data_IF_487928425843
#
_entry.id   IF_487928425843
#
_cell.length_a   1.000
_cell.length_b   1.000
_cell.length_c   1.000
_cell.angle_alpha   90.00
_cell.angle_beta   90.00
_cell.angle_gamma   90.00
#
_symmetry.space_group_name_H-M   'P 1'
#
loop_
_entity.id
_entity.type
_entity.pdbx_description
1 polymer ?
#
# COMPACT_ATOMS: atom_id res chain seq x y z
N UNK A 1 17.00 -17.12 -0.63
CA UNK A 1 17.29 -16.01 0.44
C UNK A 1 16.54 -14.58 -0.05
N UNK A 2 16.53 -14.06 -1.26
CA UNK A 2 16.55 -12.73 -1.15
C UNK A 2 14.66 -12.59 -1.22
N UNK A 3 13.86 -13.79 -2.00
CA UNK A 3 12.34 -13.68 -1.89
C UNK A 3 11.98 -13.79 -0.49
N UNK A 4 12.74 -14.10 0.05
CA UNK A 4 11.79 -14.22 1.57
C UNK A 4 12.39 -12.98 2.68
N UNK A 5 13.14 -12.47 2.15
CA UNK A 5 13.53 -10.87 2.45
C UNK A 5 12.75 -10.12 1.68
N UNK A 6 12.26 -10.06 0.95
CA UNK A 6 10.97 -9.33 -0.11
C UNK A 6 10.06 -9.33 0.78
N UNK A 7 9.74 -10.79 1.13
CA UNK A 7 7.80 -10.86 2.01
C UNK A 7 8.66 -10.24 2.94
N UNK A 8 9.61 -10.14 3.61
CA UNK A 8 10.01 -9.31 5.12
C UNK A 8 9.47 -7.92 4.85
N UNK A 9 10.12 -7.34 3.81
CA UNK A 9 9.73 -5.92 3.16
C UNK A 9 8.27 -5.94 3.05
N UNK A 10 7.51 -6.65 2.49
CA UNK A 10 6.13 -6.40 2.03
C UNK A 10 5.47 -6.50 3.28
N UNK A 11 5.69 -7.25 4.38
CA UNK A 11 4.87 -7.93 5.84
C UNK A 11 4.95 -6.53 6.65
N UNK A 12 6.15 -5.59 6.39
CA UNK A 12 6.20 -4.17 7.18
C UNK A 12 5.60 -3.26 6.48
N UNK A 13 5.33 -3.31 5.58
CA UNK A 13 4.12 -2.16 5.35
C UNK A 13 2.64 -2.62 5.87
N UNK A 14 2.56 -3.53 6.13
CA UNK A 14 0.70 -4.01 6.09
C UNK A 14 1.01 -3.15 7.63
N UNK A 15 -0.24 -2.65 7.82
CA UNK A 15 -1.33 -2.36 9.00
C UNK A 15 -0.96 -3.85 9.74
N UNK A 16 -0.29 -3.57 11.17
CA UNK A 16 -0.22 -4.74 12.19
C UNK A 16 -2.24 -4.95 12.91
N UNK A 17 -2.36 -6.17 12.81
CA UNK A 17 -3.42 -6.92 13.84
C UNK A 17 -3.82 -5.96 14.96
N UNK A 18 -2.80 -5.88 15.03
CA UNK A 18 -3.18 -5.16 16.69
C UNK A 18 -3.75 -3.98 16.54
N UNK A 19 -3.42 -3.38 15.78
CA UNK A 19 -3.73 -1.72 14.83
C UNK A 19 -4.67 -1.79 14.75
N UNK A 20 -5.95 -2.68 13.68
CA UNK A 20 -6.53 -2.99 12.91
C UNK A 20 -7.51 -3.48 13.87
N UNK A 21 -7.16 -3.81 14.85
CA UNK A 21 -8.21 -4.73 16.22
C UNK A 21 -8.91 -3.50 17.43
N UNK A 22 -7.62 -2.34 17.04
CA UNK A 22 -8.00 -1.51 18.55
C UNK A 22 -8.99 -0.79 18.28
N UNK A 23 -9.04 0.37 16.39
CA UNK A 23 -10.04 0.77 16.10
C UNK A 23 -11.17 0.21 15.07
N UNK A 24 -10.62 -1.54 14.71
CA UNK A 24 -12.08 -1.87 13.99
C UNK A 24 -12.11 -3.36 14.52
N UNK A 25 -13.23 -3.07 15.91
CA UNK A 25 -13.48 -4.51 16.66
C UNK A 25 -13.44 -5.48 16.19
N UNK A 26 -14.86 -5.58 15.26
CA UNK A 26 -15.81 -6.23 14.38
C UNK A 26 -15.33 -6.71 13.00
N UNK A 27 -13.81 -6.41 12.73
CA UNK A 27 -13.18 -7.00 11.56
C UNK A 27 -12.39 -7.95 11.47
N UNK A 28 -12.01 -8.15 10.41
CA UNK A 28 -10.92 -9.89 9.85
C UNK A 28 -10.85 -8.91 8.51
N UNK A 29 -9.40 -9.82 8.23
CA UNK A 29 -8.63 -9.70 7.33
C UNK A 29 -8.68 -11.25 6.91
N UNK A 30 -8.56 -11.30 5.59
CA UNK A 30 -8.34 -12.39 4.46
C UNK A 30 -7.07 -12.29 3.76
N UNK A 31 -5.99 -12.23 3.95
CA UNK A 31 -4.84 -12.10 2.89
C UNK A 31 -4.16 -13.59 2.58
N UNK A 32 -4.40 -13.41 1.40
CA UNK A 32 -4.01 -14.79 0.73
C UNK A 32 -3.09 -15.04 -0.21
N UNK A 33 -2.09 -14.45 -0.97
CA UNK A 33 -1.14 -13.97 -1.26
C UNK A 33 -0.96 -15.40 -2.32
N UNK A 34 -1.36 -15.45 -3.81
CA UNK A 34 -0.47 -16.75 -4.13
C UNK A 34 0.68 -17.60 -4.23
N UNK A 35 1.73 -16.16 -3.98
CA UNK A 35 3.36 -16.63 -4.62
C UNK A 35 3.62 -15.78 -3.06
N UNK A 36 5.02 -15.92 -2.77
CA UNK A 36 5.85 -15.39 -1.28
C UNK A 36 5.43 -14.35 -1.18
N UNK A 37 5.06 -13.59 -2.02
CA UNK A 37 5.37 -11.96 -2.07
C UNK A 37 3.71 -11.94 -3.36
N UNK A 38 3.24 -10.53 -3.20
CA UNK A 38 2.33 -10.15 -4.07
C UNK A 38 2.03 -8.80 -4.29
N UNK A 39 1.60 -8.12 -5.77
CA UNK A 39 0.90 -7.05 -5.96
C UNK A 39 -0.34 -6.30 -4.94
N UNK A 40 -0.78 -7.41 -4.21
CA UNK A 40 -2.23 -6.78 -3.37
C UNK A 40 -1.63 -6.94 -2.32
N UNK A 41 -2.01 -5.65 -1.69
CA UNK A 41 -1.86 -5.04 -0.37
C UNK A 41 -2.92 -5.08 0.32
N UNK A 42 -3.19 -4.38 2.07
CA UNK A 42 -4.20 -3.92 2.29
C UNK A 42 -3.53 -2.27 3.54
N UNK A 43 -3.96 -1.79 3.31
CA UNK A 43 -4.24 -0.62 4.22
C UNK A 43 -4.62 -0.04 4.96
N UNK A 44 -4.06 0.79 6.31
CA UNK A 44 -5.12 1.17 7.30
C UNK A 44 -3.95 2.52 7.64
N UNK A 45 -4.52 3.85 8.36
CA UNK A 45 -4.56 5.06 8.98
C UNK A 45 -5.44 5.36 9.64
N UNK A 46 -5.04 6.01 10.73
CA UNK A 46 -6.16 7.23 11.90
C UNK A 46 -5.42 8.46 11.69
N UNK A 47 -6.37 9.39 10.94
CA UNK A 47 -6.00 10.61 11.05
C UNK A 47 -7.71 11.35 11.66
N UNK A 48 -7.47 12.93 12.40
CA UNK A 48 -8.58 13.64 12.92
C UNK A 48 -9.51 12.37 13.30
N UNK A 49 -9.19 11.24 14.18
CA UNK A 49 -10.43 10.40 14.65
C UNK A 49 -11.13 9.85 13.48
N UNK A 50 -10.47 9.85 12.12
CA UNK A 50 -11.32 8.82 11.06
C UNK A 50 -10.42 7.92 11.17
N UNK A 51 -11.03 6.60 10.61
CA UNK A 51 -10.20 5.73 9.96
C UNK A 51 -10.08 5.40 8.46
N UNK A 52 -9.44 5.36 8.18
CA UNK A 52 -9.04 5.32 6.94
C UNK A 52 -8.67 3.73 6.92
N UNK A 53 -8.70 3.27 5.46
CA UNK A 53 -8.63 1.84 5.04
C UNK A 53 -8.34 1.93 3.58
N UNK A 54 -7.89 0.89 3.34
CA UNK A 54 -8.00 0.43 1.53
C UNK A 54 -7.11 -1.48 1.56
N UNK A 55 -7.96 -1.69 0.59
CA UNK A 55 -7.77 -2.68 -0.33
C UNK A 55 -6.87 -2.50 -1.61
N UNK A 56 -6.27 -2.93 -2.09
CA UNK A 56 -5.52 -2.33 -3.45
C UNK A 56 -4.85 -3.63 -3.96
N UNK A 57 -4.96 -3.78 -5.19
CA UNK A 57 -4.49 -4.59 -6.18
C UNK A 57 -3.60 -4.07 -6.82
N UNK A 58 -2.55 -4.37 -7.03
CA UNK A 58 -1.54 -3.88 -8.34
C UNK A 58 -1.09 -4.71 -9.55
N UNK A 59 -0.89 -4.45 -10.46
CA UNK A 59 -0.67 -4.97 -11.35
C UNK A 59 0.58 -5.97 -11.46
N UNK A 60 0.57 -7.35 -11.79
CA UNK A 60 1.66 -8.21 -11.64
C UNK A 60 1.59 -8.92 -10.23
N UNK A 61 2.58 -9.79 -10.56
CA UNK A 61 2.68 -10.68 -9.35
C UNK A 61 4.15 -10.92 -9.48
N UNK A 62 4.38 -11.79 -7.51
CA UNK A 62 5.40 -11.79 -7.17
C UNK A 62 6.52 -10.74 -6.96
N UNK A 63 7.64 -10.72 -7.54
CA UNK A 63 8.62 -9.89 -6.87
C UNK A 63 8.67 -7.94 -7.60
N UNK A 64 8.16 -8.13 -8.57
CA UNK A 64 7.91 -6.76 -9.57
C UNK A 64 6.37 -6.36 -8.70
N UNK A 65 5.19 -6.80 -8.79
CA UNK A 65 4.11 -6.71 -8.09
C UNK A 65 4.28 -6.42 -6.43
N UNK A 66 5.11 -7.10 -5.80
CA UNK A 66 5.38 -6.58 -4.65
C UNK A 66 6.43 -5.16 -4.24
N UNK A 67 7.19 -4.59 -5.81
CA UNK A 67 7.65 -3.39 -5.39
C UNK A 67 6.74 -2.53 -5.63
N UNK A 68 5.60 -2.33 -6.90
CA UNK A 68 5.00 -1.65 -6.83
C UNK A 68 3.92 -1.28 -5.92
N UNK A 69 3.45 -2.59 -5.15
CA UNK A 69 2.57 -2.76 -3.48
C UNK A 69 3.13 -1.70 -2.66
N UNK A 70 4.71 -1.97 -2.65
CA UNK A 70 5.52 -0.86 -1.96
C UNK A 70 5.22 0.44 -2.11
N UNK A 71 5.77 0.75 -3.31
CA UNK A 71 5.45 2.39 -3.88
C UNK A 71 3.77 2.74 -3.69
N UNK A 72 2.60 2.32 -3.60
CA UNK A 72 1.51 2.49 -3.41
C UNK A 72 0.90 2.49 -1.89
N UNK A 73 1.32 1.74 -1.56
CA UNK A 73 1.60 1.50 0.18
C UNK A 73 2.07 2.70 0.86
N UNK A 74 3.21 3.09 0.18
CA UNK A 74 4.00 4.51 0.42
C UNK A 74 3.73 6.10 -0.03
N UNK A 75 2.63 5.91 -1.27
CA UNK A 75 2.33 7.11 -1.21
C UNK A 75 0.97 7.46 -0.76
N UNK A 76 -0.03 6.63 -0.35
CA UNK A 76 -1.04 6.49 0.68
C UNK A 76 -0.71 6.80 1.67
N UNK A 77 0.75 7.04 2.16
CA UNK A 77 0.89 7.04 3.92
C UNK A 77 1.34 8.63 3.56
N UNK A 78 1.54 8.66 2.51
CA UNK A 78 2.14 10.64 1.87
C UNK A 78 1.00 11.08 1.72
N UNK A 79 0.01 10.97 1.29
CA UNK A 79 -0.96 11.68 0.49
C UNK A 79 -1.68 11.62 2.43
N UNK A 80 -2.07 10.83 3.47
CA UNK A 80 -2.68 11.59 4.37
C UNK A 80 -1.91 11.60 5.25
N UNK A 81 -0.46 11.22 5.42
CA UNK A 81 0.15 11.90 6.61
C UNK A 81 1.27 13.34 6.67
N UNK A 82 1.87 13.30 5.52
CA UNK A 82 2.51 14.52 5.03
C UNK A 82 1.47 15.59 4.27
N UNK A 83 0.08 15.67 3.56
CA UNK A 83 -0.55 16.12 2.68
C UNK A 83 -1.37 16.93 3.50
N UNK A 84 -2.21 15.88 4.32
CA UNK A 84 -3.37 16.24 5.66
C UNK A 84 -4.40 15.48 5.17
N UNK A 85 -4.75 14.65 3.62
CA UNK A 85 -5.51 14.63 2.75
C UNK A 85 -6.66 13.44 3.84
N UNK A 86 -8.26 13.56 3.73
CA UNK A 86 -8.87 12.52 4.51
C UNK A 86 -10.10 12.48 3.86
N UNK A 87 -10.23 13.09 2.94
CA UNK A 87 -10.96 13.05 2.15
C UNK A 87 -10.84 11.73 0.87
N UNK A 88 -11.44 10.37 0.30
CA UNK A 88 -10.59 9.38 -0.54
C UNK A 88 -10.32 9.84 -1.91
N UNK A 89 -11.36 10.71 -2.26
CA UNK A 89 -11.10 10.93 -3.80
C UNK A 89 -9.69 12.21 -4.24
N UNK A 90 -9.57 12.97 -2.71
CA UNK A 90 -8.36 13.56 -3.03
C UNK A 90 -7.39 12.87 -2.28
N UNK A 91 -7.48 11.97 -2.20
CA UNK A 91 -6.11 10.52 -1.15
C UNK A 91 -5.95 10.12 -2.21
N UNK A 92 -6.68 9.48 -3.55
CA UNK A 92 -6.41 8.80 -4.30
C UNK A 92 -5.61 9.67 -5.92
N UNK A 93 -6.56 10.71 -5.88
CA UNK A 93 -5.64 11.69 -6.59
C UNK A 93 -4.05 12.13 -6.48
N UNK A 94 -3.94 12.44 -5.32
CA UNK A 94 -2.37 13.16 -4.89
C UNK A 94 -1.78 11.09 -4.80
N UNK A 95 -2.32 10.38 -4.57
CA UNK A 95 -1.61 9.17 -4.59
C UNK A 95 -0.93 8.82 -6.13
N UNK A 96 -2.18 8.96 -7.11
CA UNK A 96 -1.51 9.15 -8.71
C UNK A 96 -0.92 9.84 -8.52
N UNK A 97 -0.63 10.97 -8.32
CA UNK A 97 0.80 11.66 -9.16
C UNK A 97 1.81 11.63 -8.31
N UNK A 98 1.80 11.23 -7.07
CA UNK A 98 3.19 10.53 -6.16
C UNK A 98 3.96 9.19 -7.09
N UNK A 99 2.66 8.68 -7.33
CA UNK A 99 3.11 7.26 -7.81
C UNK A 99 3.29 7.47 -9.60
N UNK A 100 2.52 8.17 -10.48
CA UNK A 100 3.53 8.40 -11.89
C UNK A 100 4.57 9.41 -11.40
N UNK A 101 4.61 10.18 -10.56
CA UNK A 101 6.36 10.70 -10.07
C UNK A 101 7.27 9.97 -9.98
N UNK A 102 7.22 8.72 -9.15
CA UNK A 102 8.22 7.95 -9.22
C UNK A 102 8.43 6.80 -10.30
N UNK A 103 7.06 6.64 -11.14
CA UNK A 103 8.01 5.87 -12.00
C UNK A 103 8.42 6.51 -13.16
N UNK A 104 8.16 7.91 -13.60
CA UNK A 104 8.74 8.72 -14.52
C UNK A 104 10.29 9.31 -14.22
N UNK A 105 10.62 8.70 -12.70
CA UNK A 105 12.26 8.79 -12.84
C UNK A 105 13.15 7.89 -13.59
N UNK A 106 12.45 6.93 -13.60
CA UNK A 106 13.40 5.58 -14.58
C UNK A 106 13.49 6.45 -15.90
N UNK A 107 14.68 6.42 -16.51
CA UNK A 107 14.69 6.73 -17.45
C UNK A 107 14.09 5.79 -18.96
N UNK A 108 13.85 4.39 -18.58
CA UNK A 108 12.62 3.77 -19.01
C UNK A 108 11.60 3.75 -19.19
N UNK A 109 10.27 4.17 -19.68
CA UNK A 109 8.96 4.18 -19.75
C UNK A 109 8.41 3.05 -19.14
N UNK A 110 8.45 2.50 -18.07
CA UNK A 110 7.73 1.48 -17.56
C UNK A 110 6.30 1.45 -17.77
N UNK A 111 5.87 0.93 -18.97
CA UNK A 111 4.92 0.41 -20.02
C UNK A 111 4.33 -1.09 -19.33
N UNK A 112 3.55 -0.28 -18.11
CA UNK A 112 2.24 -1.62 -17.96
C UNK A 112 1.30 -1.08 -18.64
#
# INVERSE_FOLDING_TARGET
>A
DSIIYAKRIQSAILPPMKVVKEYLKESFILYKPKDVVAGDFYWMEQKNGKVLFAAADCTGHGVPGAMVSVVCNNALNRSVREHGLTNPGEILDRTREIVVKEFKKSEEDVKD
#
